data_IF_599111482156
#
_entry.id   IF_599111482156
#
_cell.length_a   1.000
_cell.length_b   1.000
_cell.length_c   1.000
_cell.angle_alpha   90.00
_cell.angle_beta   90.00
_cell.angle_gamma   90.00
#
_symmetry.space_group_name_H-M   'P 1'
#
loop_
_entity.id
_entity.type
_entity.pdbx_description
1 polymer ?
#
# COMPACT_ATOMS: atom_id res chain seq x y z
N UNK A 1 -15.58 -4.61 13.30
CA UNK A 1 -14.79 -2.97 13.99
C UNK A 1 -14.01 -2.90 12.71
N UNK A 2 -13.01 -3.79 12.05
CA UNK A 2 -12.25 -3.34 11.09
C UNK A 2 -12.75 -3.37 9.55
N UNK A 3 -13.63 -4.56 9.23
CA UNK A 3 -14.75 -4.08 8.12
C UNK A 3 -15.15 -3.02 7.87
N UNK A 4 -15.86 -2.72 9.30
CA UNK A 4 -16.53 -1.12 8.98
C UNK A 4 -15.94 0.30 8.77
N UNK A 5 -14.62 -0.12 9.52
CA UNK A 5 -13.72 0.85 9.34
C UNK A 5 -13.05 1.04 7.77
N UNK A 6 -12.75 -0.10 7.61
CA UNK A 6 -12.44 -0.12 6.02
C UNK A 6 -13.89 0.30 4.75
N UNK A 7 -14.63 -0.44 5.03
CA UNK A 7 -15.98 -0.05 4.05
C UNK A 7 -16.43 1.64 4.83
N UNK A 8 -16.39 1.56 6.01
CA UNK A 8 -16.02 3.76 6.18
C UNK A 8 -15.48 4.45 5.35
N UNK A 9 -14.06 4.01 5.18
CA UNK A 9 -12.78 4.70 4.65
C UNK A 9 -13.17 4.76 2.78
N UNK A 10 -13.81 3.26 2.44
CA UNK A 10 -13.90 3.25 0.74
C UNK A 10 -15.35 4.68 0.99
N UNK A 11 -16.12 4.51 1.41
CA UNK A 11 -17.82 4.99 1.21
C UNK A 11 -17.65 6.62 1.48
N UNK A 12 -17.03 6.91 2.41
CA UNK A 12 -16.19 8.45 2.88
C UNK A 12 -15.32 9.08 1.45
N UNK A 13 -14.68 8.19 0.28
CA UNK A 13 -14.10 8.47 -0.43
C UNK A 13 -15.09 8.60 -1.77
N UNK A 14 -16.42 8.40 -1.46
CA UNK A 14 -17.58 8.49 -2.81
C UNK A 14 -17.77 9.99 -2.85
N UNK A 15 -17.84 10.73 -4.26
CA UNK A 15 -17.86 11.97 -4.14
C UNK A 15 -19.29 12.22 -4.02
N UNK A 16 -20.35 11.14 -3.73
CA UNK A 16 -21.79 11.63 -3.74
C UNK A 16 -21.67 11.11 -2.00
N UNK A 17 -21.40 10.82 -1.29
CA UNK A 17 -21.39 10.71 0.64
C UNK A 17 -20.29 11.99 1.12
N UNK A 18 -19.68 12.95 -0.08
CA UNK A 18 -18.92 13.89 0.57
C UNK A 18 -19.98 15.09 0.58
N UNK A 19 -19.93 15.81 1.37
CA UNK A 19 -20.69 17.31 1.94
C UNK A 19 -19.75 18.35 1.72
N UNK A 20 -20.01 19.30 0.52
CA UNK A 20 -19.60 20.37 -0.08
C UNK A 20 -19.11 21.12 1.09
N UNK A 21 -18.59 21.86 1.27
CA UNK A 21 -18.51 23.05 2.20
C UNK A 21 -17.26 23.66 2.34
N UNK A 22 -18.03 24.71 2.00
CA UNK A 22 -17.39 26.57 1.00
C UNK A 22 -16.66 26.91 2.37
N UNK A 23 -15.67 27.31 2.39
CA UNK A 23 -14.84 27.67 3.16
C UNK A 23 -14.74 29.59 2.62
N UNK A 24 -15.20 30.15 3.27
CA UNK A 24 -14.42 31.73 2.53
C UNK A 24 -13.79 31.75 3.34
N UNK A 25 -11.98 32.08 2.56
CA UNK A 25 -10.62 32.01 3.28
C UNK A 25 -10.57 33.80 3.62
N UNK A 26 -9.93 34.29 4.61
CA UNK A 26 -9.72 35.27 4.91
C UNK A 26 -9.04 36.02 4.30
N UNK A 27 -8.93 36.06 2.87
CA UNK A 27 -8.33 36.26 1.71
C UNK A 27 -9.20 36.24 0.41
N UNK A 28 -10.81 35.92 0.57
CA UNK A 28 -11.70 36.09 -0.30
C UNK A 28 -11.93 34.76 -1.22
N UNK A 29 -10.95 34.15 -1.09
CA UNK A 29 -10.98 32.61 -2.25
C UNK A 29 -11.99 31.60 -0.90
N UNK A 30 -12.92 30.72 -2.38
CA UNK A 30 -13.60 30.44 -1.55
C UNK A 30 -13.07 28.52 -1.59
N UNK A 31 -12.33 28.40 -0.89
CA UNK A 31 -12.04 26.66 -0.58
C UNK A 31 -13.35 25.61 -0.50
N UNK A 32 -13.53 24.91 -1.88
CA UNK A 32 -14.42 23.89 -1.49
C UNK A 32 -13.76 22.42 -1.11
N UNK A 33 -14.56 22.51 0.18
CA UNK A 33 -13.79 21.25 1.21
C UNK A 33 -14.82 19.97 1.40
N UNK A 34 -14.37 19.42 0.69
CA UNK A 34 -15.23 17.77 0.62
C UNK A 34 -15.03 17.09 1.67
N UNK A 35 -15.77 16.94 2.69
CA UNK A 35 -15.67 16.38 3.70
C UNK A 35 -16.90 15.27 3.59
N UNK A 36 -16.51 13.81 4.21
CA UNK A 36 -17.18 12.79 4.92
C UNK A 36 -18.87 13.15 5.42
N UNK A 37 -20.15 12.44 5.08
CA UNK A 37 -20.94 12.70 5.93
C UNK A 37 -20.70 12.55 7.38
N UNK A 38 -21.41 13.42 8.22
CA UNK A 38 -21.12 12.69 10.11
C UNK A 38 -21.40 11.38 10.29
N UNK A 39 -22.22 10.78 9.55
CA UNK A 39 -22.45 9.46 10.18
C UNK A 39 -20.90 8.70 9.86
N UNK A 40 -20.33 8.81 8.48
CA UNK A 40 -19.15 8.26 7.88
C UNK A 40 -18.12 8.20 9.70
N UNK A 41 -17.98 9.97 10.00
CA UNK A 41 -17.11 10.33 10.79
C UNK A 41 -17.21 9.69 12.20
N UNK A 42 -18.49 9.77 12.86
CA UNK A 42 -18.38 8.82 14.12
C UNK A 42 -18.57 7.46 13.64
N UNK A 43 -18.66 6.67 12.38
CA UNK A 43 -18.60 5.20 12.75
C UNK A 43 -16.63 5.11 12.73
N UNK A 44 -16.09 6.16 12.03
CA UNK A 44 -14.38 5.93 12.12
C UNK A 44 -14.06 6.47 13.13
N UNK A 45 -14.43 7.02 13.88
CA UNK A 45 -13.88 7.83 15.67
C UNK A 45 -14.17 6.38 16.23
N UNK A 46 -15.55 5.44 16.34
CA UNK A 46 -15.82 4.93 17.10
C UNK A 46 -15.05 3.40 16.88
N UNK A 47 -14.28 3.41 15.70
CA UNK A 47 -13.54 2.12 15.24
C UNK A 47 -11.70 2.53 15.91
N UNK A 48 -12.00 3.68 15.26
CA UNK A 48 -10.44 4.11 16.13
C UNK A 48 -10.16 4.32 18.23
N UNK A 49 -11.14 4.37 18.48
CA UNK A 49 -11.20 4.21 20.04
C UNK A 49 -11.24 2.64 19.91
N UNK A 50 -11.55 1.80 19.33
CA UNK A 50 -11.62 0.49 19.97
C UNK A 50 -10.04 0.15 19.51
N UNK A 51 -9.70 0.38 18.09
CA UNK A 51 -8.25 -0.12 17.64
C UNK A 51 -7.30 0.79 18.72
N UNK A 52 -7.71 1.85 19.41
CA UNK A 52 -6.59 2.38 20.10
C UNK A 52 -6.43 1.72 21.90
N UNK A 53 -8.02 1.25 21.84
CA UNK A 53 -7.77 0.08 23.21
C UNK A 53 -7.62 -1.11 23.59
N UNK A 54 -7.71 -1.58 22.14
CA UNK A 54 -6.97 -2.91 21.93
C UNK A 54 -5.88 -3.20 22.18
N UNK A 55 -4.96 -1.96 21.20
CA UNK A 55 -3.77 -1.59 21.01
C UNK A 55 -3.21 -1.26 22.44
N UNK A 56 -3.31 -0.60 23.20
CA UNK A 56 -2.99 0.03 24.69
C UNK A 56 -3.25 -1.24 25.50
N UNK A 57 -4.38 -2.25 25.66
CA UNK A 57 -4.49 -3.26 26.28
C UNK A 57 -3.29 -4.14 26.29
N UNK A 58 -2.53 -4.68 24.74
CA UNK A 58 -1.66 -5.65 24.52
C UNK A 58 -0.34 -4.56 24.92
N UNK A 59 -0.65 -3.83 24.58
CA UNK A 59 0.97 -2.57 24.71
C UNK A 59 0.90 -2.65 26.59
N UNK A 60 0.02 -2.91 27.71
CA UNK A 60 -0.26 -2.31 28.83
C UNK A 60 0.36 -4.44 29.19
N UNK A 61 -0.30 -4.96 28.70
CA UNK A 61 0.03 -6.52 28.96
C UNK A 61 1.01 -7.61 28.85
N UNK A 62 1.98 -6.46 27.47
CA UNK A 62 3.16 -7.08 27.55
C UNK A 62 4.57 -6.89 28.39
N UNK A 63 5.10 -7.71 28.64
CA UNK A 63 6.35 -7.99 29.34
C UNK A 63 7.49 -7.37 28.80
N UNK A 64 7.42 -7.66 27.36
CA UNK A 64 8.71 -6.63 26.89
C UNK A 64 8.02 -5.83 25.53
N UNK A 65 8.19 -4.63 26.72
CA UNK A 65 7.42 -3.22 25.50
C UNK A 65 8.29 -3.24 23.85
N UNK A 66 9.31 -3.09 24.06
CA UNK A 66 10.04 -2.39 23.01
C UNK A 66 10.20 -4.08 21.73
N UNK A 67 10.10 -4.95 22.45
CA UNK A 67 9.59 -6.42 21.11
C UNK A 67 8.61 -6.28 20.98
N UNK A 68 7.57 -6.08 21.65
CA UNK A 68 5.79 -5.93 21.20
C UNK A 68 6.19 -4.99 19.74
N UNK A 69 6.43 -3.56 19.97
CA UNK A 69 6.28 -2.81 19.07
C UNK A 69 6.80 -3.14 17.81
N UNK A 70 7.90 -3.64 17.97
CA UNK A 70 8.69 -4.19 16.75
C UNK A 70 8.41 -5.25 15.28
N UNK A 71 7.21 -6.12 16.36
CA UNK A 71 6.17 -7.29 15.64
C UNK A 71 5.37 -6.83 14.45
N UNK A 72 5.64 -6.94 13.38
CA UNK A 72 4.87 -6.67 12.49
C UNK A 72 3.70 -6.95 12.27
N UNK A 73 2.79 -7.18 13.01
CA UNK A 73 1.29 -7.17 13.70
C UNK A 73 0.74 -6.05 14.98
N UNK A 74 1.77 -5.63 15.49
CA UNK A 74 1.75 -4.60 16.04
C UNK A 74 2.23 -3.46 15.87
N UNK A 75 2.77 -3.29 14.65
CA UNK A 75 3.48 -2.22 13.88
C UNK A 75 2.52 -1.83 13.04
N UNK A 76 1.55 -2.29 12.49
CA UNK A 76 0.05 -2.49 11.54
C UNK A 76 -0.89 -2.38 12.62
N UNK A 77 -0.83 -2.62 13.89
CA UNK A 77 -1.84 -2.19 14.88
C UNK A 77 -1.65 -0.32 14.79
N UNK A 78 -0.29 -0.07 15.44
CA UNK A 78 0.02 1.62 15.92
C UNK A 78 -0.21 1.89 14.38
N UNK A 79 0.48 1.42 12.94
CA UNK A 79 -0.01 2.45 12.13
C UNK A 79 -1.39 3.03 11.96
N UNK A 80 -2.66 2.11 12.09
CA UNK A 80 -4.11 2.49 12.06
C UNK A 80 -4.27 3.49 12.79
N UNK A 81 -3.84 3.32 14.03
CA UNK A 81 -4.49 4.45 14.78
C UNK A 81 -3.62 6.03 14.75
N UNK A 82 -2.10 5.80 14.44
CA UNK A 82 -1.50 6.85 14.36
C UNK A 82 -1.69 8.22 13.53
N UNK A 83 -2.65 7.97 12.02
CA UNK A 83 -3.13 8.89 11.48
C UNK A 83 -4.10 9.82 12.15
N UNK A 84 -4.85 9.54 12.81
CA UNK A 84 -5.82 10.11 13.57
C UNK A 84 -5.39 11.04 14.92
N UNK A 85 -4.37 10.31 15.56
CA UNK A 85 -3.75 11.12 16.67
C UNK A 85 -2.69 12.22 16.06
N UNK A 86 -2.26 11.93 15.06
CA UNK A 86 -1.55 12.32 14.15
C UNK A 86 -2.25 14.14 13.62
N UNK A 87 -3.27 13.98 13.40
CA UNK A 87 -4.49 14.88 13.13
C UNK A 87 -4.92 16.00 14.27
N UNK A 88 -5.37 14.73 15.29
CA UNK A 88 -5.19 15.84 16.55
C UNK A 88 -4.48 16.65 17.28
N UNK A 89 -2.98 15.83 17.13
CA UNK A 89 -1.81 16.47 17.15
C UNK A 89 -1.25 17.84 16.11
N UNK A 90 -1.30 17.89 15.09
CA UNK A 90 -1.40 18.93 13.99
C UNK A 90 -2.17 20.12 14.20
N UNK A 91 -3.48 19.52 14.46
CA UNK A 91 -4.78 20.70 15.04
C UNK A 91 -4.31 21.48 16.22
N UNK A 92 -4.13 20.65 17.56
CA UNK A 92 -3.96 21.21 18.73
C UNK A 92 -2.65 22.17 18.48
N UNK A 93 -1.76 22.23 18.13
CA UNK A 93 0.09 22.24 17.86
C UNK A 93 -0.37 23.64 17.22
N UNK A 94 -1.66 24.42 17.09
CA UNK A 94 -1.89 25.00 16.18
C UNK A 94 -1.44 25.75 14.91
N UNK A 95 -0.96 24.60 14.27
CA UNK A 95 -0.14 24.24 12.81
C UNK A 95 -1.36 24.36 11.96
N UNK A 96 -3.08 24.00 11.94
CA UNK A 96 -3.69 24.13 11.26
C UNK A 96 -4.18 25.47 11.46
N UNK A 97 -4.22 26.22 12.95
CA UNK A 97 -5.27 27.09 13.00
C UNK A 97 -4.25 28.46 12.09
N UNK A 98 -3.10 28.65 11.31
CA UNK A 98 -3.11 29.25 10.38
C UNK A 98 -3.61 29.18 9.68
N UNK A 99 -4.04 28.19 9.15
CA UNK A 99 -4.57 28.07 7.83
C UNK A 99 -6.32 28.08 7.85
N UNK A 100 -6.68 28.08 9.03
CA UNK A 100 -7.97 28.65 9.32
C UNK A 100 -8.72 29.99 9.86
N UNK A 101 -7.50 30.68 10.72
CA UNK A 101 -7.51 31.69 11.37
C UNK A 101 -6.45 32.67 10.90
N UNK A 102 -6.18 33.42 10.01
CA UNK A 102 -5.26 34.33 9.33
C UNK A 102 -5.15 35.31 10.47
N UNK A 103 -4.09 34.56 11.20
CA UNK A 103 -3.63 35.58 12.24
C UNK A 103 -2.40 35.47 11.93
N UNK A 104 -1.52 36.64 10.70
CA UNK A 104 -0.14 36.67 10.86
C UNK A 104 1.12 37.30 11.86
N UNK A 105 0.48 36.90 13.08
CA UNK A 105 0.94 37.44 13.85
C UNK A 105 2.48 36.97 14.69
N UNK A 106 3.11 35.57 14.21
CA UNK A 106 3.92 34.61 14.54
C UNK A 106 4.79 34.44 13.12
N UNK A 107 5.60 35.47 12.67
CA UNK A 107 6.63 35.41 12.19
C UNK A 107 6.75 34.95 10.55
N UNK A 108 6.59 35.69 9.29
CA UNK A 108 6.63 35.67 8.18
C UNK A 108 8.36 34.99 8.00
N UNK A 109 8.47 33.65 7.55
CA UNK A 109 9.59 33.27 6.45
C UNK A 109 8.49 32.10 5.80
N UNK A 110 7.59 31.84 5.86
CA UNK A 110 6.68 30.59 5.95
C UNK A 110 5.73 29.97 4.62
N UNK A 111 6.50 30.34 3.58
CA UNK A 111 5.85 30.08 2.15
C UNK A 111 5.79 28.21 2.15
N UNK A 112 7.27 28.28 2.36
CA UNK A 112 7.83 26.61 2.25
C UNK A 112 6.89 26.13 3.21
N UNK A 113 6.87 26.23 4.57
CA UNK A 113 6.68 25.06 5.53
C UNK A 113 4.57 25.45 5.71
N UNK A 114 4.20 26.00 4.72
CA UNK A 114 2.56 25.93 4.73
C UNK A 114 2.60 24.70 3.50
N UNK A 115 3.33 24.66 2.56
CA UNK A 115 2.81 23.70 1.55
C UNK A 115 3.66 22.48 1.84
N UNK A 116 4.65 22.17 2.86
CA UNK A 116 5.25 21.26 3.87
C UNK A 116 4.04 20.37 4.57
N UNK A 117 3.31 21.14 5.23
CA UNK A 117 2.17 20.67 6.31
C UNK A 117 0.98 20.27 5.51
N UNK A 118 0.90 21.24 4.20
CA UNK A 118 -0.57 20.63 3.45
C UNK A 118 -0.17 19.03 2.74
N UNK A 119 1.28 19.08 2.59
CA UNK A 119 1.84 17.48 2.06
C UNK A 119 1.51 16.48 3.11
N UNK A 120 2.10 17.23 4.46
CA UNK A 120 2.23 16.09 5.58
C UNK A 120 0.44 15.69 5.83
N UNK A 121 -0.04 16.24 5.73
CA UNK A 121 -1.99 15.91 6.05
C UNK A 121 -2.32 15.23 4.67
N UNK A 122 -1.78 15.42 3.54
CA UNK A 122 -2.28 14.24 2.60
C UNK A 122 -1.49 12.65 2.66
N UNK A 123 -0.06 12.77 2.81
CA UNK A 123 0.23 12.06 3.52
C UNK A 123 -0.09 11.18 4.70
N UNK A 124 -1.00 11.88 5.91
CA UNK A 124 -1.14 11.02 7.28
C UNK A 124 -2.61 10.84 6.80
N UNK A 125 -3.77 11.26 5.72
CA UNK A 125 -5.15 10.85 4.93
C UNK A 125 -4.69 9.44 4.37
N UNK A 126 -3.55 9.24 3.59
CA UNK A 126 -2.98 8.26 2.48
C UNK A 126 -2.48 6.90 3.74
N UNK A 127 -2.47 7.20 4.88
CA UNK A 127 -1.41 6.74 5.52
C UNK A 127 -2.98 5.78 6.66
N UNK A 128 -4.19 6.25 6.55
CA UNK A 128 -5.43 5.88 6.93
C UNK A 128 -5.50 4.09 5.99
N UNK A 129 -5.27 4.30 4.68
CA UNK A 129 -5.31 3.25 3.85
C UNK A 129 -4.38 1.69 5.25
N UNK A 130 -3.11 1.76 5.73
CA UNK A 130 -2.36 0.99 6.44
C UNK A 130 -3.87 0.00 7.14
N UNK A 131 -4.93 0.48 7.61
CA UNK A 131 -5.69 -0.06 8.70
C UNK A 131 -6.49 -1.27 7.51
N UNK A 132 -6.12 -1.16 6.50
CA UNK A 132 -6.80 -2.53 5.58
C UNK A 132 -5.72 -3.62 6.14
N UNK A 133 -4.10 -3.82 6.53
CA UNK A 133 -3.89 -4.38 6.80
C UNK A 133 -3.65 -4.86 7.87
N UNK A 134 -4.76 -4.32 9.03
CA UNK A 134 -4.99 -5.19 9.97
C UNK A 134 -6.19 -6.34 9.93
N UNK A 135 -6.59 -6.43 8.51
CA UNK A 135 -6.91 -7.90 8.45
C UNK A 135 -6.23 -8.94 8.83
N UNK A 136 -5.17 -8.16 8.55
CA UNK A 136 -3.54 -9.59 8.62
C UNK A 136 -3.78 -10.48 9.97
N UNK A 137 -4.07 -9.93 11.21
CA UNK A 137 -4.23 -10.24 12.43
C UNK A 137 -5.60 -11.55 12.31
N UNK A 138 -6.92 -11.13 11.97
CA UNK A 138 -7.34 -12.45 11.96
C UNK A 138 -7.59 -12.90 10.73
N UNK A 139 -6.86 -12.97 9.53
CA UNK A 139 -6.79 -13.85 8.73
C UNK A 139 -5.64 -14.67 8.51
N UNK A 140 -5.26 -15.77 8.73
CA UNK A 140 -4.34 -16.68 9.17
C UNK A 140 -4.02 -17.22 7.71
N UNK A 141 -4.86 -16.83 6.86
CA UNK A 141 -3.91 -17.36 4.95
C UNK A 141 -3.55 -15.70 4.63
N UNK A 142 -3.72 -14.79 5.51
CA UNK A 142 -2.72 -13.42 4.97
C UNK A 142 -1.30 -13.43 5.75
N UNK A 143 -1.55 -13.91 7.30
CA UNK A 143 -0.34 -14.43 7.86
C UNK A 143 0.52 -15.40 7.46
N UNK A 144 0.00 -16.62 6.79
CA UNK A 144 1.11 -17.50 5.96
C UNK A 144 1.27 -17.14 4.45
N UNK A 145 0.67 -16.50 4.30
CA UNK A 145 1.21 -15.70 2.93
C UNK A 145 2.47 -15.11 3.04
N UNK A 146 2.11 -13.89 3.91
CA UNK A 146 3.54 -13.38 4.62
C UNK A 146 4.54 -14.08 5.17
N UNK A 147 4.30 -15.14 5.99
CA UNK A 147 5.29 -16.15 5.95
C UNK A 147 6.06 -16.66 4.66
N UNK A 148 5.14 -17.07 3.92
CA UNK A 148 5.78 -17.31 2.71
C UNK A 148 6.46 -16.68 2.03
N UNK A 149 6.38 -15.34 1.56
CA UNK A 149 6.52 -14.32 1.08
C UNK A 149 8.26 -14.24 1.83
N UNK A 150 7.95 -13.82 3.44
CA UNK A 150 9.37 -14.05 4.09
C UNK A 150 10.17 -14.95 3.40
N UNK A 151 9.78 -16.30 3.65
CA UNK A 151 10.92 -17.73 3.09
C UNK A 151 10.97 -17.58 2.06
N UNK A 152 10.40 -16.73 1.28
CA UNK A 152 10.98 -17.17 -0.39
C UNK A 152 11.31 -15.27 -1.08
N UNK A 153 11.70 -14.91 0.00
CA UNK A 153 12.43 -13.50 -0.34
C UNK A 153 13.65 -13.58 -1.55
N UNK A 154 14.50 -14.48 -0.87
CA UNK A 154 15.57 -14.58 -1.70
C UNK A 154 15.68 -15.14 -3.14
N UNK A 155 14.63 -15.69 -3.05
CA UNK A 155 14.17 -16.14 -4.64
C UNK A 155 13.83 -15.18 -5.31
N UNK A 156 12.76 -14.38 -4.72
CA UNK A 156 11.27 -13.34 -5.18
C UNK A 156 13.05 -12.19 -5.14
N UNK A 157 13.76 -11.86 -4.84
CA UNK A 157 14.87 -11.05 -4.43
C UNK A 157 15.68 -11.19 -6.12
N UNK A 158 16.01 -12.27 -6.41
CA UNK A 158 16.41 -12.57 -7.78
C UNK A 158 15.62 -12.48 -8.90
N UNK A 159 14.59 -13.05 -8.87
CA UNK A 159 13.62 -12.24 -9.67
C UNK A 159 13.48 -11.14 -10.34
N UNK A 160 13.35 -10.39 -9.03
CA UNK A 160 12.83 -8.67 -8.84
C UNK A 160 14.04 -8.12 -9.90
N UNK A 161 15.55 -8.23 -9.52
CA UNK A 161 16.69 -8.28 -10.27
C UNK A 161 16.61 -8.55 -12.16
N UNK A 162 16.17 -10.07 -12.01
CA UNK A 162 16.29 -10.34 -13.58
C UNK A 162 14.92 -9.10 -14.39
N UNK A 163 13.78 -9.28 -13.36
CA UNK A 163 12.71 -8.26 -14.13
C UNK A 163 13.22 -6.89 -14.60
N UNK A 164 13.58 -6.22 -13.53
CA UNK A 164 14.17 -5.14 -13.34
C UNK A 164 15.22 -4.70 -14.56
N UNK A 165 15.95 -5.69 -14.66
CA UNK A 165 16.87 -5.61 -16.09
C UNK A 165 16.79 -5.55 -17.08
N UNK A 166 15.41 -6.45 -17.26
CA UNK A 166 14.90 -6.94 -18.84
C UNK A 166 14.10 -5.74 -18.96
N UNK A 167 13.50 -4.95 -17.85
CA UNK A 167 12.80 -4.16 -18.12
C UNK A 167 13.75 -2.59 -18.36
N UNK A 168 14.87 -2.26 -17.89
CA UNK A 168 15.56 -1.35 -18.19
C UNK A 168 16.50 -1.45 -19.35
N UNK A 169 16.59 -2.82 -20.06
CA UNK A 169 17.03 -3.43 -21.53
C UNK A 169 15.91 -2.86 -22.46
N UNK A 170 14.87 -3.42 -22.34
CA UNK A 170 13.73 -3.00 -23.57
C UNK A 170 13.59 -2.22 -23.27
N UNK A 171 13.55 -1.14 -22.21
CA UNK A 171 12.50 -0.10 -22.23
C UNK A 171 13.98 1.16 -23.17
N UNK A 172 14.90 1.02 -22.86
CA UNK A 172 16.49 1.63 -23.59
C UNK A 172 16.28 1.37 -25.30
N UNK A 173 16.22 0.31 -25.16
CA UNK A 173 16.05 -0.15 -26.77
C UNK A 173 14.72 0.52 -27.52
N UNK A 174 13.69 0.57 -26.54
CA UNK A 174 12.43 1.18 -27.01
C UNK A 174 12.84 2.59 -27.48
N UNK A 175 13.30 3.41 -26.12
CA UNK A 175 13.32 4.73 -26.78
C UNK A 175 14.48 5.12 -27.49
N UNK A 176 15.43 4.35 -27.85
CA UNK A 176 16.46 4.63 -28.90
C UNK A 176 15.87 4.21 -30.36
N UNK A 177 14.72 3.21 -30.40
CA UNK A 177 14.02 2.77 -31.67
C UNK A 177 12.91 4.13 -32.40
N UNK A 178 12.45 4.87 -31.09
CA UNK A 178 11.11 5.72 -31.26
C UNK A 178 11.10 6.85 -31.47
N UNK A 179 12.82 7.10 -30.34
CA UNK A 179 13.00 8.50 -29.88
C UNK A 179 12.90 9.73 -31.16
N UNK A 180 13.41 9.35 -32.75
CA UNK A 180 13.62 10.12 -33.75
C UNK A 180 11.85 10.19 -34.56
N UNK A 181 11.05 9.63 -33.82
CA UNK A 181 9.86 9.66 -35.02
C UNK A 181 8.67 10.69 -34.40
N UNK A 182 8.35 11.38 -34.91
CA UNK A 182 7.65 12.38 -34.58
C UNK A 182 6.30 12.25 -34.19
N UNK A 183 6.06 12.94 -32.85
CA UNK A 183 4.60 12.77 -32.34
C UNK A 183 4.61 11.40 -31.50
N UNK A 184 6.05 10.81 -31.15
CA UNK A 184 6.38 9.95 -30.63
C UNK A 184 5.67 10.31 -28.83
N UNK A 185 5.53 9.39 -27.72
CA UNK A 185 4.83 9.26 -26.58
C UNK A 185 6.72 8.95 -25.73
N UNK A 186 7.73 8.35 -26.48
CA UNK A 186 8.12 7.34 -26.01
C UNK A 186 9.93 8.54 -25.47
N UNK A 187 9.12 9.47 -24.47
CA UNK A 187 10.08 10.83 -24.65
C UNK A 187 10.87 10.56 -23.77
N UNK A 188 10.85 9.17 -22.85
CA UNK A 188 12.61 8.92 -22.09
C UNK A 188 12.69 7.89 -21.36
N UNK A 189 13.56 7.27 -20.96
CA UNK A 189 13.91 6.28 -20.57
C UNK A 189 12.70 5.23 -19.87
N UNK A 190 12.56 6.15 -18.37
CA UNK A 190 11.50 6.10 -17.23
C UNK A 190 9.85 6.24 -18.05
N UNK A 191 9.65 6.84 -19.62
CA UNK A 191 8.72 6.61 -20.01
C UNK A 191 8.46 5.24 -20.39
N UNK A 192 9.12 5.09 -21.51
CA UNK A 192 9.66 3.51 -22.11
C UNK A 192 9.53 2.42 -21.13
N UNK A 193 9.83 2.65 -19.85
CA UNK A 193 9.47 1.79 -18.42
C UNK A 193 8.37 1.33 -18.02
N UNK A 194 7.12 2.35 -18.31
CA UNK A 194 5.98 2.43 -18.23
C UNK A 194 5.54 1.31 -19.05
N UNK A 195 5.62 1.55 -20.23
CA UNK A 195 5.22 0.53 -21.96
C UNK A 195 5.68 -0.59 -21.17
N UNK A 196 7.11 -1.05 -21.35
CA UNK A 196 7.77 -2.26 -21.04
C UNK A 196 7.21 -2.94 -19.84
N UNK A 197 6.86 -2.53 -18.14
CA UNK A 197 6.20 -2.77 -17.47
C UNK A 197 4.83 -3.75 -17.81
N UNK A 198 3.90 -2.75 -18.54
CA UNK A 198 2.51 -2.84 -19.16
C UNK A 198 2.42 -4.00 -19.83
N UNK A 199 3.49 -3.83 -20.63
CA UNK A 199 3.42 -4.92 -21.89
C UNK A 199 4.45 -6.71 -21.35
N UNK A 200 5.61 -6.32 -20.49
CA UNK A 200 5.67 -7.41 -20.03
C UNK A 200 5.08 -8.48 -19.19
N UNK A 201 3.96 -7.62 -18.52
CA UNK A 201 3.26 -8.18 -17.68
C UNK A 201 1.73 -8.21 -18.26
N UNK A 202 2.26 -8.40 -19.54
CA UNK A 202 0.45 -8.59 -20.53
C UNK A 202 -0.72 -8.06 -20.40
N UNK A 203 -0.24 -6.77 -19.84
CA UNK A 203 -2.13 -5.64 -19.28
C UNK A 203 -2.53 -4.98 -20.75
N UNK A 204 -1.37 -4.31 -21.26
CA UNK A 204 -1.10 -4.26 -22.82
C UNK A 204 -2.78 -2.77 -22.51
N UNK A 205 -2.42 -1.90 -21.53
CA UNK A 205 -3.38 -0.53 -21.82
C UNK A 205 -3.82 0.31 -23.15
N UNK A 206 -2.37 -0.02 -23.94
CA UNK A 206 -2.54 0.87 -25.25
C UNK A 206 -2.16 2.55 -25.14
N UNK A 207 -1.78 3.03 -24.52
CA UNK A 207 -1.66 4.23 -24.03
C UNK A 207 -0.41 4.72 -24.41
N UNK A 208 1.01 3.79 -24.64
CA UNK A 208 1.70 3.58 -25.61
C UNK A 208 2.23 2.35 -26.33
N UNK A 209 2.11 3.21 -27.61
CA UNK A 209 2.67 2.03 -28.59
C UNK A 209 3.77 2.19 -29.63
N UNK A 210 4.61 1.25 -30.07
CA UNK A 210 5.45 1.49 -30.79
C UNK A 210 5.14 2.16 -32.25
N UNK A 211 5.43 3.00 -33.11
CA UNK A 211 5.07 3.07 -34.49
C UNK A 211 6.43 2.74 -35.94
N UNK A 212 7.29 2.55 -35.22
CA UNK A 212 8.26 2.35 -35.84
C UNK A 212 8.40 0.97 -36.20
N UNK A 213 8.68 0.56 -37.15
CA UNK A 213 8.98 -0.90 -37.52
C UNK A 213 10.06 -1.80 -36.59
N UNK A 214 11.06 -1.23 -36.28
CA UNK A 214 12.21 -1.70 -35.15
C UNK A 214 11.47 -1.64 -33.88
N UNK A 215 10.74 -0.69 -33.11
CA UNK A 215 9.50 -0.81 -32.34
C UNK A 215 8.95 -1.83 -32.14
N UNK A 216 8.27 -2.10 -33.46
CA UNK A 216 7.33 -3.16 -33.43
C UNK A 216 8.18 -4.61 -32.82
N UNK A 217 8.94 -4.93 -33.51
CA UNK A 217 10.12 -6.24 -33.90
C UNK A 217 10.36 -5.85 -31.77
N UNK A 218 11.28 -4.73 -30.89
CA UNK A 218 11.55 -4.46 -30.29
C UNK A 218 10.66 -4.84 -29.15
N UNK A 219 9.64 -4.46 -29.62
CA UNK A 219 7.99 -4.60 -28.55
C UNK A 219 7.34 -6.51 -28.54
N UNK A 220 7.68 -6.68 -29.94
CA UNK A 220 7.18 -8.78 -29.92
C UNK A 220 8.21 -9.25 -29.28
N UNK A 221 9.91 -9.07 -29.08
CA UNK A 221 10.62 -9.79 -28.08
C UNK A 221 10.72 -9.44 -26.85
N UNK A 222 10.24 -8.46 -26.55
CA UNK A 222 9.51 -7.74 -25.14
C UNK A 222 8.37 -8.61 -24.57
N UNK A 223 7.17 -8.91 -25.27
CA UNK A 223 6.19 -9.37 -25.09
C UNK A 223 6.48 -11.00 -24.46
N UNK A 224 7.15 -11.78 -25.84
CA UNK A 224 7.56 -12.81 -25.31
C UNK A 224 8.63 -13.14 -24.08
N UNK A 225 9.47 -12.43 -23.91
CA UNK A 225 10.61 -12.35 -23.30
C UNK A 225 9.97 -12.04 -21.83
N UNK A 226 8.92 -11.14 -21.24
CA UNK A 226 8.17 -11.14 -19.93
C UNK A 226 7.42 -12.19 -19.79
N UNK A 227 6.94 -12.77 -20.71
CA UNK A 227 5.58 -14.47 -20.27
C UNK A 227 6.82 -15.43 -19.69
N UNK A 228 8.32 -15.40 -20.06
CA UNK A 228 9.03 -16.33 -20.28
C UNK A 228 9.63 -15.70 -18.38
N UNK A 229 10.10 -14.46 -18.15
CA UNK A 229 10.32 -14.09 -16.86
C UNK A 229 9.37 -14.43 -15.65
N UNK A 230 8.47 -13.91 -16.24
CA UNK A 230 7.18 -13.75 -15.12
C UNK A 230 6.78 -15.47 -14.92
N UNK A 231 6.79 -16.25 -15.91
CA UNK A 231 6.98 -18.19 -15.63
C UNK A 231 7.14 -18.33 -14.60
N UNK A 232 8.70 -18.07 -14.09
CA UNK A 232 9.85 -18.89 -13.13
C UNK A 232 9.71 -18.37 -11.92
N UNK A 233 9.15 -17.64 -11.23
CA UNK A 233 8.81 -16.96 -9.88
C UNK A 233 7.54 -17.50 -9.45
N UNK A 234 6.36 -17.48 -10.41
CA UNK A 234 5.16 -17.90 -9.95
C UNK A 234 5.26 -19.53 -9.69
N UNK A 235 5.64 -20.12 -10.73
CA UNK A 235 6.19 -21.34 -10.55
C UNK A 235 7.30 -21.90 -9.24
N UNK A 236 7.90 -21.25 -8.70
CA UNK A 236 8.88 -21.18 -8.06
C UNK A 236 8.11 -20.96 -6.27
N UNK A 237 7.04 -20.04 -6.46
CA UNK A 237 6.23 -19.69 -5.63
C UNK A 237 5.16 -20.45 -4.95
N UNK A 238 4.45 -20.80 -6.10
CA UNK A 238 3.61 -22.14 -6.17
C UNK A 238 4.30 -23.64 -5.57
N UNK A 239 5.44 -23.80 -5.89
CA UNK A 239 5.99 -24.87 -5.51
C UNK A 239 6.65 -24.90 -3.76
N UNK A 240 7.14 -23.73 -3.59
CA UNK A 240 7.24 -23.20 -1.99
C UNK A 240 6.05 -23.52 -1.30
N UNK A 241 4.57 -23.03 -1.70
CA UNK A 241 3.56 -23.00 -0.88
C UNK A 241 2.80 -24.69 -1.42
N UNK A 242 3.26 -25.24 -1.89
CA UNK A 242 2.39 -26.49 -1.85
C UNK A 242 3.27 -26.95 -0.99
N UNK A 243 4.82 -26.78 -1.07
CA UNK A 243 5.76 -27.69 0.04
C UNK A 243 5.44 -27.00 1.73
N UNK A 244 4.96 -25.84 1.52
CA UNK A 244 4.73 -25.33 2.94
C UNK A 244 3.59 -25.94 3.42
N UNK A 245 2.42 -25.99 2.87
CA UNK A 245 0.99 -26.29 2.96
C UNK A 245 1.04 -27.83 3.66
N UNK A 246 1.69 -28.65 2.69
CA UNK A 246 1.61 -29.97 2.80
C UNK A 246 2.50 -30.68 3.86
N UNK A 247 3.41 -29.28 4.70
CA UNK A 247 4.04 -29.61 5.33
C UNK A 247 3.49 -29.61 6.49
N UNK A 248 2.49 -27.83 6.94
CA UNK A 248 1.46 -28.11 8.50
C UNK A 248 0.50 -29.11 7.95
N UNK A 249 0.07 -29.81 7.38
CA UNK A 249 -1.01 -30.31 6.49
C UNK A 249 -0.07 -31.97 7.46
N UNK A 250 0.71 -32.90 7.24
CA UNK A 250 1.48 -33.29 7.77
C UNK A 250 1.96 -33.53 8.99
N UNK A 251 2.12 -32.61 9.78
CA UNK A 251 2.16 -32.60 10.84
C UNK A 251 1.08 -32.69 12.00
N UNK A 252 -0.39 -31.35 11.51
CA UNK A 252 -0.97 -32.35 11.70
C UNK A 252 -1.62 -33.56 11.95
N UNK A 253 -1.55 -34.18 10.92
CA UNK A 253 -1.52 -35.55 11.04
C UNK A 253 -1.03 -36.44 12.36
N UNK A 254 0.71 -35.77 12.14
CA UNK A 254 1.27 -36.55 12.96
C UNK A 254 0.60 -36.17 14.36
N UNK A 255 0.45 -35.22 14.87
CA UNK A 255 0.31 -34.53 16.06
C UNK A 255 -1.62 -35.37 16.72
N UNK A 256 -2.39 -35.71 15.97
CA UNK A 256 -3.68 -35.89 15.41
C UNK A 256 -3.14 -37.40 15.95
N UNK A 257 -2.64 -38.08 15.39
CA UNK A 257 -1.68 -39.94 15.32
C UNK A 257 -1.38 -40.28 16.77
N UNK A 258 -0.47 -39.04 17.45
CA UNK A 258 -0.02 -38.80 18.33
C UNK A 258 -1.28 -38.90 19.72
N UNK A 259 -2.08 -38.05 19.88
CA UNK A 259 -3.00 -38.42 20.63
C UNK A 259 -4.06 -39.36 20.32
N UNK A 260 -4.19 -39.84 19.29
CA UNK A 260 -4.87 -41.26 19.03
C UNK A 260 -4.28 -42.17 20.08
N UNK A 261 -3.14 -42.25 19.75
CA UNK A 261 -2.36 -43.41 20.74
C UNK A 261 -2.24 -43.45 22.34
N UNK A 262 -1.62 -41.88 22.38
CA UNK A 262 -1.54 -41.38 23.28
C UNK A 262 -3.32 -41.72 24.45
N UNK A 263 -4.48 -41.88 23.56
CA UNK A 263 -5.90 -42.37 24.45
C UNK A 263 -5.95 -43.58 24.46
N UNK A 264 -5.39 -43.73 23.54
CA UNK A 264 -5.81 -45.93 23.68
C UNK A 264 -4.60 -46.62 24.69
N UNK A 265 -3.78 -46.07 25.11
CA UNK A 265 -2.91 -46.57 26.04
C UNK A 265 -3.05 -46.13 27.39
N UNK A 266 -4.23 -45.47 27.51
CA UNK A 266 -4.17 -44.56 28.98
C UNK A 266 -5.57 -45.00 29.12
#
# INVERSE_FOLDING_TARGET
>A
MVIASVTGMILGSLPELQSSSINITAAGTEDLNFKPHLLLDYVELVCIIWFTIEYLVRFVVCTEKCKFVREPLNLIDSLTIIPFYLEIVLHIAGFTGTIIFGNPSLGANTIGEFRGLAMIMRVVRVMRVARVFKLARYSSGLKSFGMTVKTSLPELSMLTLFLLTAIIFFSTLMYFAERDEPGTKFKSIPHAGWWCIVTMTTVGYGDFCPQTFFGKIIASCASISGVLVLAFPITMIVENFSKNYDTEKNDFKTVQRRRRMAKAYA
#
